data_IF_749228034041
#
_entry.id   IF_749228034041
#
_cell.length_a   1.000
_cell.length_b   1.000
_cell.length_c   1.000
_cell.angle_alpha   90.00
_cell.angle_beta   90.00
_cell.angle_gamma   90.00
#
_symmetry.space_group_name_H-M   'P 1'
#
loop_
_entity.id
_entity.type
_entity.pdbx_description
1 polymer ?
#
# COMPACT_ATOMS: atom_id res chain seq x y z
N UNK A 1 -34.51 31.38 -6.36
CA UNK A 1 -34.48 29.41 -7.20
C UNK A 1 -33.28 28.83 -5.98
N UNK A 2 -33.49 27.85 -5.39
CA UNK A 2 -32.88 27.06 -4.23
C UNK A 2 -31.53 26.71 -4.71
N UNK A 3 -30.19 27.12 -4.27
CA UNK A 3 -29.40 26.40 -4.79
C UNK A 3 -28.88 24.91 -4.06
N UNK A 4 -29.99 24.08 -5.33
CA UNK A 4 -29.55 22.48 -4.56
C UNK A 4 -28.37 22.41 -4.00
N UNK A 5 -28.05 21.84 -2.44
CA UNK A 5 -26.69 21.55 -1.95
C UNK A 5 -25.76 20.58 -2.57
N UNK A 6 -25.22 20.84 -3.34
CA UNK A 6 -23.85 20.29 -3.61
C UNK A 6 -22.56 20.20 -2.18
N UNK A 7 -22.93 18.86 -1.86
CA UNK A 7 -22.15 18.39 -0.55
C UNK A 7 -21.03 17.67 -1.24
N UNK A 8 -20.09 18.68 -0.96
CA UNK A 8 -18.69 17.65 -1.45
C UNK A 8 -17.56 17.20 -0.33
N UNK A 9 -19.21 16.96 0.85
CA UNK A 9 -18.86 15.91 1.88
C UNK A 9 -19.46 14.98 2.38
N UNK A 10 -21.06 15.26 2.91
CA UNK A 10 -22.37 14.28 3.15
C UNK A 10 -23.67 14.53 2.58
N UNK A 11 -23.87 14.12 1.66
CA UNK A 11 -25.05 14.11 1.00
C UNK A 11 -25.57 14.18 -0.53
N UNK A 12 -26.01 12.84 -1.61
CA UNK A 12 -25.85 13.55 -2.37
C UNK A 12 -26.51 13.78 -3.54
N UNK A 13 -25.74 14.95 -4.33
CA UNK A 13 -26.04 15.25 -5.46
C UNK A 13 -26.77 13.88 -6.21
N UNK A 14 -27.68 14.01 -6.65
CA UNK A 14 -28.24 12.89 -7.47
C UNK A 14 -27.80 12.82 -9.26
N UNK A 15 -26.81 14.06 -9.72
CA UNK A 15 -26.22 13.92 -10.82
C UNK A 15 -25.16 13.33 -10.37
N UNK A 16 -24.58 11.83 -11.15
CA UNK A 16 -23.15 11.78 -10.98
C UNK A 16 -22.07 12.30 -11.85
N UNK A 17 -21.51 12.99 -11.64
CA UNK A 17 -20.00 14.08 -12.13
C UNK A 17 -19.47 12.64 -13.29
N UNK A 18 -19.83 12.76 -14.41
CA UNK A 18 -19.02 11.99 -15.19
C UNK A 18 -19.61 12.14 -16.71
N UNK A 19 -19.46 13.26 -17.54
CA UNK A 19 -18.98 13.98 -18.77
C UNK A 19 -17.52 14.25 -18.89
N UNK A 20 -16.95 13.46 -19.03
CA UNK A 20 -15.65 13.55 -19.49
C UNK A 20 -15.31 14.10 -21.20
N UNK A 21 -15.44 15.03 -21.87
CA UNK A 21 -14.60 15.24 -23.07
C UNK A 21 -13.97 14.78 -23.28
N UNK A 22 -13.40 13.77 -22.91
CA UNK A 22 -11.94 13.36 -23.42
C UNK A 22 -12.03 12.23 -24.79
N UNK A 23 -11.60 11.29 -25.20
CA UNK A 23 -11.80 10.44 -25.68
C UNK A 23 -11.83 9.43 -24.75
N UNK A 24 -12.61 8.79 -24.92
CA UNK A 24 -13.24 7.18 -23.84
C UNK A 24 -13.99 8.05 -22.54
N UNK A 25 -14.35 8.69 -22.79
CA UNK A 25 -15.52 9.43 -21.92
C UNK A 25 -17.19 8.13 -21.78
N UNK A 26 -17.91 8.09 -20.45
CA UNK A 26 -18.71 8.07 -20.59
C UNK A 26 -19.86 7.95 -21.65
N UNK A 27 -20.50 6.95 -22.32
CA UNK A 27 -21.47 7.10 -23.32
C UNK A 27 -22.23 7.50 -22.62
N UNK A 28 -22.99 6.97 -21.68
CA UNK A 28 -24.72 7.14 -21.30
C UNK A 28 -24.37 8.41 -20.90
N UNK A 29 -23.74 9.20 -19.95
CA UNK A 29 -23.75 10.35 -19.43
C UNK A 29 -23.59 11.07 -20.74
N UNK A 30 -23.14 11.37 -22.00
CA UNK A 30 -22.84 11.83 -23.20
C UNK A 30 -24.51 11.77 -23.74
N UNK A 31 -24.89 11.03 -23.93
CA UNK A 31 -26.19 10.55 -24.43
C UNK A 31 -27.35 11.14 -23.63
N UNK A 32 -27.32 11.17 -21.77
CA UNK A 32 -28.32 11.22 -20.90
C UNK A 32 -28.24 12.75 -20.30
N UNK A 33 -28.02 13.98 -21.10
CA UNK A 33 -27.25 15.36 -20.16
C UNK A 33 -28.09 15.64 -19.18
N UNK A 34 -29.63 15.28 -19.33
CA UNK A 34 -30.99 15.75 -17.72
C UNK A 34 -30.21 15.22 -16.86
N UNK A 35 -29.88 13.45 -16.72
CA UNK A 35 -29.40 13.04 -15.44
C UNK A 35 -27.93 13.18 -15.08
N UNK A 36 -27.09 13.34 -16.06
CA UNK A 36 -25.90 13.87 -16.17
C UNK A 36 -24.92 15.59 -16.08
N UNK A 37 -24.20 15.86 -15.26
CA UNK A 37 -23.33 17.15 -15.53
C UNK A 37 -22.13 16.71 -16.73
N UNK A 38 -22.32 17.81 -17.91
CA UNK A 38 -21.72 18.11 -18.69
C UNK A 38 -20.33 18.35 -18.15
N UNK A 39 -20.30 19.45 -17.49
CA UNK A 39 -18.98 19.63 -17.12
C UNK A 39 -18.73 20.02 -15.08
N UNK A 40 -17.89 19.90 -14.78
CA UNK A 40 -17.70 20.42 -13.19
C UNK A 40 -16.75 21.80 -13.61
N UNK A 41 -16.63 22.77 -12.74
CA UNK A 41 -15.95 23.63 -12.27
C UNK A 41 -15.51 23.42 -10.65
N UNK A 42 -14.25 24.21 -10.74
CA UNK A 42 -13.72 24.04 -8.54
C UNK A 42 -13.38 25.76 -7.87
N UNK A 43 -13.67 25.23 -6.65
CA UNK A 43 -12.79 26.17 -5.97
C UNK A 43 -11.76 26.37 -5.83
N UNK A 44 -10.65 26.60 -5.84
CA UNK A 44 -9.44 26.67 -5.94
C UNK A 44 -8.98 27.28 -4.27
N UNK A 45 -9.56 27.82 -3.31
CA UNK A 45 -9.22 27.92 -2.17
C UNK A 45 -9.68 26.97 -1.05
N UNK A 46 -10.71 26.51 -1.66
CA UNK A 46 -10.91 25.46 -0.64
C UNK A 46 -11.34 23.48 -1.20
N UNK A 47 -11.16 24.11 -2.61
CA UNK A 47 -11.37 22.45 -3.05
C UNK A 47 -12.64 21.54 -3.46
N UNK A 48 -13.56 22.69 -3.63
CA UNK A 48 -14.72 22.58 -3.45
C UNK A 48 -15.09 22.33 -4.93
N UNK A 49 -16.12 21.33 -5.45
CA UNK A 49 -16.35 21.24 -6.71
C UNK A 49 -17.79 21.49 -7.07
N UNK A 50 -18.14 21.97 -8.06
CA UNK A 50 -19.38 22.63 -8.69
C UNK A 50 -20.03 21.73 -10.31
N UNK A 51 -21.17 21.06 -10.42
CA UNK A 51 -21.38 21.02 -12.10
C UNK A 51 -21.91 22.50 -12.47
N UNK A 52 -22.21 22.48 -13.65
CA UNK A 52 -22.58 23.30 -14.97
C UNK A 52 -23.55 24.03 -14.19
N UNK A 53 -24.81 23.08 -13.81
CA UNK A 53 -25.83 24.11 -13.20
C UNK A 53 -25.49 24.66 -12.16
N UNK A 54 -24.90 24.12 -10.86
CA UNK A 54 -24.48 25.05 -9.84
C UNK A 54 -23.63 25.93 -10.14
N UNK A 55 -22.48 25.98 -10.96
CA UNK A 55 -22.03 26.88 -11.36
C UNK A 55 -22.58 28.15 -11.83
N UNK A 56 -23.84 27.96 -13.30
CA UNK A 56 -24.37 28.57 -13.66
C UNK A 56 -24.97 29.80 -12.56
N UNK A 57 -25.60 28.97 -11.29
CA UNK A 57 -26.53 29.53 -10.11
C UNK A 57 -25.51 30.73 -9.17
N UNK A 58 -23.95 30.76 -9.30
CA UNK A 58 -23.33 31.25 -8.68
C UNK A 58 -23.31 32.48 -9.13
N UNK A 59 -24.25 33.19 -10.34
CA UNK A 59 -24.19 34.42 -10.77
C UNK A 59 -22.96 34.70 -11.35
N UNK A 60 -22.64 36.24 -12.46
CA UNK A 60 -21.57 36.55 -13.04
C UNK A 60 -20.53 36.60 -12.16
N UNK A 61 -20.26 36.88 -11.14
CA UNK A 61 -19.04 36.85 -10.23
C UNK A 61 -18.27 35.20 -9.81
N UNK A 62 -18.96 34.30 -9.78
CA UNK A 62 -18.60 33.07 -9.65
C UNK A 62 -18.34 32.85 -8.50
N UNK A 63 -18.56 33.32 -7.29
CA UNK A 63 -18.09 33.46 -5.86
C UNK A 63 -18.59 32.28 -5.26
N UNK A 64 -17.37 31.34 -4.86
CA UNK A 64 -17.75 30.19 -3.58
C UNK A 64 -18.87 30.29 -2.73
N UNK A 65 -19.13 29.63 -2.47
CA UNK A 65 -20.54 30.02 -1.11
C UNK A 65 -19.63 29.62 0.26
N UNK A 66 -18.37 28.88 0.13
CA UNK A 66 -18.26 28.15 1.15
C UNK A 66 -16.64 29.50 1.64
N UNK A 67 -16.16 29.88 0.86
CA UNK A 67 -15.09 30.59 0.93
C UNK A 67 -14.83 32.01 0.35
N UNK A 68 -15.97 31.96 -0.73
CA UNK A 68 -15.95 33.50 -1.11
C UNK A 68 -14.91 33.58 -2.24
N UNK A 69 -14.15 33.10 -2.72
CA UNK A 69 -12.83 32.60 -3.64
C UNK A 69 -14.10 32.27 -5.38
N UNK A 70 -13.11 33.08 -6.06
CA UNK A 70 -13.91 32.59 -7.89
C UNK A 70 -13.87 31.63 -8.29
N UNK A 71 -14.76 30.58 -8.02
CA UNK A 71 -14.75 29.93 -9.00
C UNK A 71 -14.44 29.84 -10.34
N UNK A 72 -13.20 28.12 -10.74
CA UNK A 72 -12.92 28.65 -12.01
C UNK A 72 -13.49 26.86 -13.13
N UNK A 73 -13.17 27.11 -14.54
CA UNK A 73 -13.58 26.22 -15.25
C UNK A 73 -11.85 25.42 -15.46
N UNK A 74 -12.30 23.89 -15.25
CA UNK A 74 -10.94 23.39 -15.19
C UNK A 74 -10.58 22.53 -16.96
N UNK A 75 -11.21 23.94 -18.17
CA UNK A 75 -10.76 23.88 -19.21
C UNK A 75 -9.76 24.92 -19.49
N UNK A 76 -10.31 25.45 -18.48
CA UNK A 76 -9.31 26.99 -18.34
C UNK A 76 -8.06 26.65 -17.66
N UNK A 77 -8.14 25.93 -16.51
CA UNK A 77 -7.28 24.92 -15.85
C UNK A 77 -6.57 23.31 -16.21
N UNK A 78 -7.01 23.04 -17.60
CA UNK A 78 -6.62 22.32 -18.12
C UNK A 78 -5.16 22.33 -18.99
N UNK A 79 -4.54 23.64 -18.87
CA UNK A 79 -3.45 23.93 -18.65
C UNK A 79 -3.03 23.83 -17.12
N UNK A 80 -3.08 22.61 -16.39
CA UNK A 80 -2.04 22.71 -15.58
C UNK A 80 -0.95 23.10 -15.40
N UNK A 81 -1.32 24.34 -14.40
CA UNK A 81 0.34 24.61 -13.58
C UNK A 81 0.37 23.29 -12.32
N UNK A 82 0.62 22.30 -12.67
CA UNK A 82 1.14 21.22 -12.14
C UNK A 82 2.35 22.49 -11.22
N UNK A 83 2.23 22.31 -9.59
CA UNK A 83 3.22 22.94 -8.77
C UNK A 83 4.54 22.40 -9.02
N UNK A 84 5.64 23.18 -9.24
CA UNK A 84 6.90 22.78 -9.93
C UNK A 84 7.16 21.45 -8.80
N UNK A 85 6.82 21.38 -7.72
CA UNK A 85 6.95 20.13 -7.07
C UNK A 85 6.43 18.48 -7.78
N UNK A 86 5.02 18.95 -7.82
CA UNK A 86 4.27 17.76 -8.93
C UNK A 86 4.88 17.57 -10.05
N UNK A 87 5.18 18.77 -10.51
CA UNK A 87 5.38 18.07 -12.23
C UNK A 87 7.26 17.70 -12.11
N UNK A 88 7.94 17.88 -10.85
CA UNK A 88 9.18 16.62 -10.86
C UNK A 88 8.86 15.85 -10.05
N UNK A 89 7.89 15.35 -9.72
CA UNK A 89 7.48 14.31 -9.11
C UNK A 89 7.08 13.56 -10.54
N UNK A 90 5.97 14.00 -11.37
CA UNK A 90 5.20 13.08 -12.42
C UNK A 90 6.69 12.88 -13.49
N UNK A 91 7.81 13.73 -13.53
CA UNK A 91 9.04 13.59 -14.19
C UNK A 91 9.74 12.37 -13.40
N UNK A 92 10.08 12.18 -12.08
CA UNK A 92 10.74 11.18 -11.53
C UNK A 92 9.28 9.78 -11.59
N UNK A 93 8.39 9.70 -11.62
CA UNK A 93 7.58 8.22 -11.86
C UNK A 93 7.50 7.90 -12.95
N UNK A 94 7.64 8.85 -14.13
CA UNK A 94 8.25 8.17 -15.43
C UNK A 94 9.57 8.15 -15.89
N UNK A 95 10.58 8.68 -15.39
CA UNK A 95 11.70 7.99 -15.20
C UNK A 95 12.05 6.75 -14.53
N UNK A 96 11.53 6.80 -13.05
CA UNK A 96 11.25 5.09 -12.54
C UNK A 96 10.79 3.84 -13.27
N UNK A 97 9.66 4.33 -14.18
CA UNK A 97 8.94 3.31 -14.61
C UNK A 97 9.67 2.79 -16.15
N UNK A 98 10.72 4.03 -16.87
CA UNK A 98 11.33 3.52 -17.69
C UNK A 98 12.82 3.22 -17.86
N UNK A 99 13.21 2.88 -15.64
CA UNK A 99 13.79 1.91 -15.47
C UNK A 99 15.40 3.11 -15.21
N UNK A 100 15.52 4.44 -15.17
CA UNK A 100 16.04 5.29 -15.53
C UNK A 100 16.48 5.88 -14.16
N UNK A 101 16.98 4.80 -12.90
CA UNK A 101 16.92 4.85 -11.24
C UNK A 101 17.75 6.26 -11.10
N UNK A 102 18.71 6.75 -11.29
CA UNK A 102 19.49 7.99 -11.38
C UNK A 102 18.71 9.48 -11.55
N UNK A 103 18.18 9.51 -12.46
CA UNK A 103 17.27 10.26 -13.32
C UNK A 103 15.99 10.50 -12.36
N UNK A 104 15.50 9.48 -12.36
CA UNK A 104 14.33 9.21 -11.24
C UNK A 104 14.71 9.95 -9.86
N UNK A 105 15.76 9.40 -9.47
CA UNK A 105 16.39 10.25 -8.14
C UNK A 105 16.51 11.24 -7.87
N UNK A 106 17.21 11.88 -9.07
CA UNK A 106 17.40 13.77 -9.25
C UNK A 106 16.03 14.36 -9.76
N UNK A 107 15.12 13.99 -10.06
CA UNK A 107 14.04 14.66 -10.40
C UNK A 107 12.69 14.25 -9.07
N UNK A 108 13.04 13.08 -8.29
CA UNK A 108 12.68 13.47 -6.61
C UNK A 108 13.17 13.69 -5.94
N UNK A 109 14.59 14.26 -5.94
CA UNK A 109 15.35 15.50 -5.35
C UNK A 109 15.05 16.48 -5.62
N UNK A 110 14.99 17.07 -6.75
CA UNK A 110 14.08 18.22 -7.12
C UNK A 110 13.16 18.33 -6.39
N UNK A 111 11.64 17.10 -6.50
CA UNK A 111 10.64 17.67 -5.97
C UNK A 111 10.21 17.58 -4.60
N UNK A 112 11.23 17.02 -4.11
CA UNK A 112 11.36 17.22 -2.46
C UNK A 112 12.06 18.26 -1.95
N UNK A 113 12.91 18.80 -2.48
CA UNK A 113 13.27 20.48 -2.25
C UNK A 113 12.35 21.55 -2.66
N UNK A 114 11.35 21.13 -3.25
CA UNK A 114 10.25 22.20 -3.84
C UNK A 114 8.98 22.72 -2.44
N UNK A 115 8.45 23.42 -2.03
CA UNK A 115 7.42 24.15 -1.66
C UNK A 115 5.92 22.68 -1.83
N UNK A 116 5.66 21.91 -0.98
CA UNK A 116 4.01 21.26 -1.47
C UNK A 116 4.70 19.52 -2.24
N UNK A 117 5.33 19.41 -1.70
CA UNK A 117 6.20 18.05 -2.34
C UNK A 117 5.37 16.89 -1.75
N UNK A 118 4.13 16.24 -2.42
CA UNK A 118 3.72 15.31 -2.19
C UNK A 118 4.31 13.96 -0.79
N UNK A 119 3.88 13.47 -0.71
CA UNK A 119 4.45 12.65 0.32
C UNK A 119 5.08 11.27 -0.23
N UNK A 120 4.35 11.15 -1.43
CA UNK A 120 4.91 9.90 -2.50
C UNK A 120 6.17 10.02 -3.38
N UNK A 121 6.46 11.82 -3.51
CA UNK A 121 7.62 11.61 -3.44
C UNK A 121 8.98 11.14 -2.61
N UNK A 122 9.12 11.87 -1.40
CA UNK A 122 9.73 11.09 0.07
C UNK A 122 9.60 9.65 -0.31
N UNK A 123 8.55 9.00 -0.77
CA UNK A 123 8.80 7.80 -0.51
C UNK A 123 9.08 7.11 -1.43
N UNK A 124 9.42 7.35 -2.70
CA UNK A 124 9.65 7.11 -3.99
C UNK A 124 11.03 7.10 -3.78
N UNK A 125 11.67 8.17 -3.42
CA UNK A 125 12.82 9.00 -2.97
C UNK A 125 13.77 7.92 -1.89
N UNK A 126 13.19 7.43 -1.40
CA UNK A 126 13.28 6.58 -0.03
C UNK A 126 13.62 5.15 -0.68
N UNK A 127 12.25 4.61 -1.38
CA UNK A 127 12.72 3.04 -2.39
C UNK A 127 14.32 3.20 -3.03
N UNK A 128 14.44 4.41 -4.09
CA UNK A 128 15.63 4.31 -4.98
C UNK A 128 16.86 4.39 -3.95
N UNK A 129 17.24 5.25 -2.97
CA UNK A 129 18.23 5.49 -2.29
C UNK A 129 18.36 4.32 -1.26
N UNK A 130 16.84 2.96 -0.85
CA UNK A 130 17.27 1.64 -0.24
C UNK A 130 17.80 0.71 -0.96
N UNK A 131 17.07 1.06 -2.43
CA UNK A 131 17.65 0.19 -3.24
C UNK A 131 19.32 0.34 -3.81
N UNK A 132 20.01 1.28 -3.59
CA UNK A 132 21.17 2.54 -3.66
C UNK A 132 22.52 1.57 -2.61
N UNK A 133 21.86 1.32 -1.35
CA UNK A 133 21.72 0.86 -0.15
C UNK A 133 22.41 2.35 0.97
N UNK A 134 21.93 3.35 0.51
CA UNK A 134 21.98 5.03 0.79
C UNK A 134 20.85 4.96 2.03
N UNK A 135 20.86 3.78 3.29
CA UNK A 135 20.17 3.80 4.06
C UNK A 135 19.71 4.44 5.02
N UNK A 136 20.64 5.84 5.78
CA UNK A 136 20.01 6.58 6.80
C UNK A 136 19.64 8.06 5.57
N UNK A 137 19.75 8.23 4.57
CA UNK A 137 18.91 8.87 3.77
C UNK A 137 17.38 8.49 3.40
N UNK A 138 17.25 7.31 3.16
CA UNK A 138 16.51 6.01 2.97
C UNK A 138 15.17 6.13 3.88
N UNK A 139 15.95 6.45 4.98
CA UNK A 139 15.25 6.32 6.60
C UNK A 139 14.37 8.16 6.68
N UNK A 140 15.73 8.99 6.55
CA UNK A 140 14.91 9.92 6.27
C UNK A 140 14.19 10.56 5.52
N UNK A 141 14.18 10.12 4.53
CA UNK A 141 12.75 10.28 3.52
C UNK A 141 11.26 9.39 3.89
N UNK A 142 11.13 8.10 4.56
CA UNK A 142 10.13 7.15 5.11
C UNK A 142 9.64 7.97 6.29
N UNK A 143 10.44 8.67 7.38
CA UNK A 143 10.26 9.61 8.29
C UNK A 143 9.19 10.24 7.91
N UNK A 144 10.31 11.62 6.68
CA UNK A 144 8.76 12.53 6.02
C UNK A 144 7.64 12.28 5.43
N UNK A 145 7.94 10.93 5.13
CA UNK A 145 6.49 10.22 4.15
C UNK A 145 5.66 9.91 5.16
N UNK A 146 5.86 9.62 6.46
CA UNK A 146 5.37 8.95 8.07
C UNK A 146 4.52 10.13 8.25
N UNK A 147 5.35 11.33 8.26
CA UNK A 147 5.21 12.65 8.49
C UNK A 147 3.78 13.46 8.24
N UNK A 148 4.31 13.30 6.84
CA UNK A 148 3.24 14.09 6.13
C UNK A 148 1.91 13.20 5.68
N UNK A 149 2.02 11.85 5.58
CA UNK A 149 1.11 11.07 5.76
C UNK A 149 1.14 9.71 6.60
N UNK A 150 0.74 10.10 8.23
CA UNK A 150 1.11 8.88 9.21
C UNK A 150 0.51 7.57 8.34
N UNK A 151 -0.56 7.62 7.51
CA UNK A 151 -0.68 6.27 7.39
C UNK A 151 -0.43 5.46 6.49
N UNK A 152 0.76 5.94 5.94
CA UNK A 152 1.75 4.98 5.05
C UNK A 152 2.17 3.98 5.22
N UNK A 153 1.73 2.71 5.42
CA UNK A 153 2.28 2.08 5.57
C UNK A 153 3.48 1.19 5.77
N UNK A 154 3.75 1.42 4.01
CA UNK A 154 4.86 0.68 3.16
C UNK A 154 6.02 1.54 4.06
N UNK A 155 6.27 2.92 4.22
CA UNK A 155 7.20 3.75 4.91
C UNK A 155 7.34 2.96 6.42
N UNK A 156 6.51 2.85 6.66
CA UNK A 156 6.81 2.28 8.34
C UNK A 156 7.49 0.29 7.93
N UNK A 157 6.79 -0.02 7.32
CA UNK A 157 7.68 -1.50 6.63
C UNK A 157 9.33 -1.22 6.13
N UNK A 158 9.12 -0.02 5.42
CA UNK A 158 11.05 0.19 5.06
C UNK A 158 11.58 0.56 5.93
N UNK A 159 10.79 1.37 7.12
CA UNK A 159 11.96 1.88 8.19
C UNK A 159 11.99 0.53 9.30
N UNK A 160 11.29 -0.22 9.29
CA UNK A 160 11.45 -1.36 9.80
C UNK A 160 12.64 -2.51 9.23
N UNK A 161 12.47 -2.50 8.31
CA UNK A 161 13.35 -3.07 7.42
C UNK A 161 14.72 -2.60 7.22
N UNK A 162 15.00 -1.05 7.24
CA UNK A 162 16.32 -0.53 7.25
C UNK A 162 16.78 -0.71 8.83
N UNK A 163 15.97 -0.69 9.69
CA UNK A 163 16.31 -0.91 11.42
C UNK A 163 16.94 -2.35 11.23
N UNK A 164 16.09 -3.27 10.76
CA UNK A 164 16.78 -4.64 11.02
C UNK A 164 17.72 -5.08 10.30
N UNK A 165 17.83 -4.33 9.24
CA UNK A 165 19.52 -4.57 8.45
C UNK A 165 20.34 -4.21 9.79
N UNK A 166 20.14 -3.17 10.01
CA UNK A 166 21.25 -2.12 11.26
C UNK A 166 21.16 -3.08 12.58
N UNK A 167 20.46 -4.25 12.66
CA UNK A 167 20.80 -5.09 14.24
C UNK A 167 19.53 -4.24 15.11
N UNK A 168 18.85 -3.42 14.91
CA UNK A 168 17.65 -2.63 15.34
C UNK A 168 16.18 -3.16 16.03
N UNK A 169 16.54 -4.68 16.17
CA UNK A 169 15.24 -5.28 16.38
C UNK A 169 14.43 -4.75 17.04
N UNK A 170 14.19 -3.99 18.05
CA UNK A 170 13.06 -3.43 19.09
C UNK A 170 12.72 -2.28 18.22
N UNK A 171 13.28 -1.95 17.43
CA UNK A 171 13.06 -0.28 16.31
C UNK A 171 11.86 -1.06 15.42
N UNK A 172 12.92 -2.06 15.41
CA UNK A 172 12.41 -2.91 13.50
C UNK A 172 10.78 -3.36 14.02
N UNK A 173 10.92 -4.00 14.69
CA UNK A 173 9.46 -4.66 15.47
C UNK A 173 8.24 -3.35 15.79
N UNK A 174 8.88 -2.36 15.98
CA UNK A 174 8.15 -1.28 16.54
C UNK A 174 7.44 -0.66 15.44
N UNK A 175 8.49 -0.61 14.08
CA UNK A 175 8.00 -0.20 12.61
C UNK A 175 7.03 -1.05 12.16
N UNK A 176 7.41 -2.33 12.27
CA UNK A 176 6.53 -3.22 11.91
C UNK A 176 4.96 -3.30 12.10
N UNK A 177 4.93 -2.56 13.65
CA UNK A 177 3.74 -3.02 14.49
C UNK A 177 2.94 -1.73 13.84
N UNK A 178 3.59 -0.50 13.92
CA UNK A 178 3.29 0.78 12.90
C UNK A 178 2.32 0.27 11.94
N UNK A 179 2.91 -0.16 10.64
CA UNK A 179 2.66 -0.56 9.46
C UNK A 179 1.01 -1.48 9.34
N UNK A 180 1.04 -2.49 10.32
CA UNK A 180 0.37 -3.06 10.42
C UNK A 180 -1.33 -2.47 11.46
N UNK A 181 -0.88 -1.53 12.31
CA UNK A 181 -1.91 -0.43 13.06
C UNK A 181 -2.20 -0.06 11.64
N UNK A 182 -1.37 0.87 10.63
CA UNK A 182 -2.32 1.17 9.36
C UNK A 182 -3.17 0.45 8.44
N UNK A 183 -2.23 -0.66 7.62
CA UNK A 183 -2.86 -1.37 7.27
C UNK A 183 -2.44 -3.15 7.83
N UNK A 184 -3.43 -3.37 8.31
CA UNK A 184 -3.83 -4.88 8.69
C UNK A 184 -3.49 -6.19 7.75
N UNK A 185 -3.73 -5.58 6.60
CA UNK A 185 -3.56 -6.68 5.20
C UNK A 185 -2.32 -6.60 4.81
N UNK A 186 -0.99 -6.14 5.39
CA UNK A 186 0.35 -5.64 4.75
C UNK A 186 1.17 -7.39 5.48
N UNK A 187 1.01 -8.24 4.35
CA UNK A 187 1.62 -9.19 3.89
C UNK A 187 3.29 -9.02 4.59
N UNK A 188 3.95 -8.46 3.51
CA UNK A 188 5.15 -8.36 3.87
C UNK A 188 5.71 -7.60 5.57
N UNK A 189 4.92 -6.48 5.83
CA UNK A 189 5.41 -6.26 7.22
C UNK A 189 5.13 -7.44 8.64
N UNK A 190 3.34 -8.22 8.00
CA UNK A 190 3.44 -8.92 9.05
C UNK A 190 4.39 -10.46 8.82
N UNK A 191 4.72 -10.30 7.66
CA UNK A 191 6.11 -11.48 7.71
C UNK A 191 7.45 -11.37 8.65
N UNK A 192 7.49 -10.02 8.25
CA UNK A 192 8.55 -9.81 9.19
C UNK A 192 8.75 -9.52 10.42
N UNK A 193 7.43 -9.05 11.21
CA UNK A 193 6.93 -8.94 12.43
C UNK A 193 6.94 -10.63 12.98
N UNK A 194 6.36 -11.55 12.56
CA UNK A 194 5.98 -12.49 12.84
C UNK A 194 7.49 -12.99 13.19
N UNK A 195 8.41 -13.31 11.94
CA UNK A 195 9.44 -13.48 12.03
C UNK A 195 10.06 -13.18 13.05
N UNK A 196 10.49 -12.82 13.31
CA UNK A 196 11.10 -11.45 14.76
C UNK A 196 10.16 -12.08 16.02
N UNK A 197 9.03 -12.63 15.94
CA UNK A 197 7.92 -12.79 17.18
C UNK A 197 8.94 -14.67 17.47
N UNK A 198 8.95 -15.36 15.60
CA UNK A 198 9.26 -16.97 16.08
C UNK A 198 11.09 -17.12 16.91
N UNK A 199 11.37 -16.16 16.16
CA UNK A 199 13.01 -15.87 16.74
C UNK A 199 13.05 -15.35 18.25
N UNK A 200 11.65 -14.28 19.11
CA UNK A 200 11.64 -14.39 20.58
C UNK A 200 11.00 -15.20 21.11
N UNK A 201 10.62 -16.41 20.50
CA UNK A 201 9.76 -17.45 21.37
C UNK A 201 8.77 -17.26 21.86
N UNK A 202 7.75 -16.08 20.75
CA UNK A 202 6.17 -15.36 21.28
C UNK A 202 5.62 -16.30 20.08
N UNK A 203 5.12 -17.71 20.52
CA UNK A 203 4.37 -18.38 18.84
C UNK A 203 2.91 -17.61 19.07
N UNK A 204 2.33 -17.42 20.45
CA UNK A 204 0.85 -16.91 20.30
C UNK A 204 0.64 -15.81 19.75
N UNK A 205 1.50 -14.51 20.18
CA UNK A 205 1.45 -13.58 19.24
C UNK A 205 1.61 -13.68 17.97
N UNK A 206 2.85 -14.56 17.49
CA UNK A 206 3.13 -14.66 16.10
C UNK A 206 1.37 -15.11 15.33
N UNK A 207 0.94 -16.30 15.99
CA UNK A 207 -0.51 -16.78 15.80
C UNK A 207 -1.39 -15.43 15.54
N UNK A 208 -1.42 -14.68 16.26
CA UNK A 208 -2.45 -13.66 16.96
C UNK A 208 -1.90 -12.67 15.40
N UNK A 209 -1.03 -12.17 14.99
CA UNK A 209 -0.72 -11.37 13.85
C UNK A 209 -1.20 -12.00 12.44
N UNK A 210 -0.88 -13.61 12.64
CA UNK A 210 -1.18 -13.95 10.93
C UNK A 210 -2.44 -14.25 10.72
N UNK A 211 -2.97 -14.53 11.99
CA UNK A 211 -4.58 -14.88 11.46
C UNK A 211 -5.15 -13.44 11.47
N UNK A 212 -4.79 -12.15 11.99
CA UNK A 212 -5.52 -10.83 11.78
C UNK A 212 -5.67 -10.34 10.26
N UNK A 213 -4.09 -10.69 9.65
CA UNK A 213 -3.70 -10.50 8.58
C UNK A 213 -4.01 -10.92 7.59
N UNK A 214 -4.55 -12.64 7.56
CA UNK A 214 -4.93 -12.99 6.45
C UNK A 214 -6.61 -13.28 6.49
N UNK A 215 -7.21 -12.89 7.82
CA UNK A 215 -8.58 -11.97 7.99
C UNK A 215 -8.77 -10.69 7.17
N UNK A 216 -7.44 -10.02 7.30
CA UNK A 216 -8.08 -8.44 6.44
C UNK A 216 -7.43 -8.38 4.88
N UNK A 217 -6.57 -9.51 4.84
CA UNK A 217 -6.40 -9.24 3.08
C UNK A 217 -7.75 -9.94 2.41
N UNK A 218 -7.68 -9.06 1.15
CA UNK A 218 -8.42 -9.65 0.12
C UNK A 218 -7.24 -9.23 -1.18
N UNK A 219 -7.47 -9.91 -2.00
CA UNK A 219 -6.79 -10.72 -3.14
C UNK A 219 -5.26 -10.61 -2.79
N UNK A 220 -4.89 -10.71 -2.18
CA UNK A 220 -3.05 -10.87 -1.49
C UNK A 220 -2.28 -11.02 -2.49
N UNK A 221 -1.30 -10.85 -2.48
CA UNK A 221 0.14 -10.91 -3.48
C UNK A 221 0.57 -12.23 -3.03
N UNK A 222 0.82 -13.40 -3.59
CA UNK A 222 0.39 -14.90 -3.46
C UNK A 222 2.15 -15.00 -3.05
N UNK A 223 2.76 -13.98 -3.40
CA UNK A 223 4.56 -14.79 -2.81
C UNK A 223 4.57 -13.98 -0.91
N UNK A 224 4.16 -13.03 -0.60
CA UNK A 224 4.13 -12.76 0.90
C UNK A 224 3.33 -13.76 1.68
N UNK A 225 2.14 -13.69 0.60
CA UNK A 225 1.36 -15.07 1.58
C UNK A 225 1.64 -15.64 1.76
N UNK A 226 2.72 -16.48 1.18
CA UNK A 226 3.16 -18.16 1.65
C UNK A 226 3.77 -17.67 2.88
N UNK A 227 4.89 -17.01 2.96
CA UNK A 227 5.74 -16.94 3.57
C UNK A 227 5.07 -16.36 5.35
N UNK A 228 3.80 -15.89 5.29
CA UNK A 228 2.94 -15.86 6.11
C UNK A 228 2.34 -17.46 6.55
N UNK A 229 2.12 -17.85 5.99
CA UNK A 229 1.22 -19.38 6.24
C UNK A 229 2.23 -20.28 6.56
N UNK A 230 3.78 -19.89 6.65
CA UNK A 230 4.79 -20.97 6.87
C UNK A 230 5.19 -20.55 8.21
N UNK A 231 5.06 -19.29 8.66
CA UNK A 231 5.04 -18.71 9.79
C UNK A 231 4.49 -19.04 10.98
N UNK A 232 2.87 -18.56 10.09
CA UNK A 232 2.09 -19.42 11.07
C UNK A 232 1.95 -20.41 11.24
N UNK A 233 2.05 -21.73 10.73
CA UNK A 233 2.37 -23.34 10.36
C UNK A 233 3.32 -23.17 11.67
N UNK A 234 4.57 -22.58 11.39
CA UNK A 234 5.63 -23.13 12.51
C UNK A 234 5.05 -22.64 13.90
N UNK A 235 4.18 -21.43 14.23
CA UNK A 235 3.87 -20.82 14.99
C UNK A 235 2.83 -21.99 15.60
N UNK A 236 1.82 -22.38 15.32
CA UNK A 236 0.97 -23.11 15.32
C UNK A 236 1.63 -24.44 16.01
N UNK A 237 3.00 -25.34 15.28
CA UNK A 237 3.05 -26.21 16.02
C UNK A 237 4.15 -26.09 17.38
N UNK A 238 4.10 -25.28 17.69
CA UNK A 238 5.02 -24.73 19.11
C UNK A 238 4.22 -24.44 20.07
N UNK A 239 2.62 -24.58 19.64
CA UNK A 239 1.62 -24.45 20.38
C UNK A 239 0.66 -25.87 20.31
N UNK A 240 1.07 -27.09 20.27
CA UNK A 240 0.86 -28.23 19.29
C UNK A 240 -0.83 -28.29 19.08
N UNK A 241 -1.03 -27.37 18.08
CA UNK A 241 -1.70 -27.39 17.36
C UNK A 241 -1.79 -27.62 15.61
N UNK A 242 -1.29 -29.28 16.18
CA UNK A 242 -0.76 -29.82 14.94
C UNK A 242 -1.74 -29.92 13.26
N UNK A 243 -2.84 -29.99 13.62
CA UNK A 243 -3.82 -30.32 12.53
C UNK A 243 -3.48 -28.59 12.31
N UNK A 244 -4.18 -27.86 12.60
CA UNK A 244 -3.95 -26.72 12.04
C UNK A 244 -2.61 -26.06 11.25
N UNK A 245 -1.45 -26.35 12.10
CA UNK A 245 -0.30 -25.96 11.81
C UNK A 245 0.11 -26.96 10.37
N UNK A 246 -0.61 -28.57 10.02
CA UNK A 246 -0.17 -28.69 8.82
C UNK A 246 -1.13 -28.15 7.68
N UNK A 247 -2.45 -27.60 7.88
CA UNK A 247 -3.24 -26.99 6.53
C UNK A 247 -2.39 -26.01 6.46
N UNK A 248 -1.89 -24.97 7.09
CA UNK A 248 -1.16 -23.98 6.90
C UNK A 248 0.23 -24.06 5.99
N UNK A 249 1.05 -25.33 6.42
CA UNK A 249 2.08 -25.75 5.71
C UNK A 249 2.13 -26.46 4.11
N UNK A 250 1.25 -26.66 4.45
CA UNK A 250 0.04 -27.56 3.14
C UNK A 250 0.14 -26.07 2.05
N UNK A 251 -0.55 -25.07 2.26
CA UNK A 251 -1.15 -24.08 1.72
C UNK A 251 0.20 -23.31 1.42
N UNK A 252 1.01 -23.35 2.38
CA UNK A 252 2.34 -22.22 1.93
C UNK A 252 3.06 -23.35 0.71
N UNK A 253 3.23 -24.71 0.83
CA UNK A 253 3.95 -25.45 -0.10
C UNK A 253 3.41 -25.49 -1.32
N UNK A 254 1.87 -24.96 -1.61
CA UNK A 254 1.33 -24.77 -2.83
C UNK A 254 1.26 -24.03 -3.24
N UNK A 255 1.42 -22.88 -2.73
CA UNK A 255 1.23 -21.41 -3.10
C UNK A 255 3.15 -21.44 -4.16
N UNK A 256 3.78 -21.59 -3.92
CA UNK A 256 5.02 -22.58 -4.27
C UNK A 256 6.31 -21.78 -3.95
N UNK A 257 6.45 -21.51 -2.61
CA UNK A 257 7.43 -21.49 -2.37
C UNK A 257 8.13 -22.80 -1.90
N UNK A 258 9.01 -23.03 -2.40
CA UNK A 258 10.03 -24.40 -2.58
C UNK A 258 11.30 -24.10 -1.46
N UNK A 259 10.78 -23.79 0.44
CA UNK A 259 11.40 -23.74 1.11
C UNK A 259 11.88 -24.59 1.75
N UNK A 260 13.19 -25.46 2.24
CA UNK A 260 13.17 -26.76 2.92
C UNK A 260 12.83 -26.80 4.42
N UNK A 261 12.71 -25.41 4.93
CA UNK A 261 11.85 -25.23 6.49
C UNK A 261 10.81 -25.44 6.43
N UNK A 262 9.82 -24.87 5.64
CA UNK A 262 8.62 -25.43 5.52
C UNK A 262 8.88 -26.60 5.79
N UNK A 263 9.28 -27.64 4.85
CA UNK A 263 8.92 -29.16 4.66
C UNK A 263 10.06 -29.65 5.89
N UNK A 264 10.68 -29.38 6.38
CA UNK A 264 11.19 -29.47 7.90
C UNK A 264 9.95 -29.87 8.41
N UNK A 265 9.52 -28.51 9.37
CA UNK A 265 8.74 -28.27 9.82
C UNK A 265 7.20 -29.55 10.25
N UNK A 266 6.93 -29.33 8.39
CA UNK A 266 5.97 -30.48 7.98
C UNK A 266 6.27 -31.59 8.45
N UNK A 267 7.33 -32.11 8.23
CA UNK A 267 8.00 -33.54 8.64
C UNK A 267 7.78 -34.18 10.10
N UNK A 268 7.74 -32.76 10.72
CA UNK A 268 7.81 -32.68 11.98
C UNK A 268 6.59 -33.28 13.08
N UNK A 269 5.84 -32.02 12.15
CA UNK A 269 3.93 -32.54 12.63
C UNK A 269 3.36 -33.28 12.13
N UNK A 270 3.89 -33.97 10.49
CA UNK A 270 3.18 -35.69 10.39
C UNK A 270 3.44 -36.61 11.38
N UNK A 271 4.97 -36.38 11.83
CA UNK A 271 5.19 -37.63 12.51
C UNK A 271 4.37 -37.77 14.03
N UNK A 272 4.43 -36.66 14.60
CA UNK A 272 3.41 -36.04 16.14
C UNK A 272 1.92 -36.55 16.06
N UNK A 273 1.44 -36.50 14.38
CA UNK A 273 0.36 -37.24 13.98
C UNK A 273 0.05 -38.36 13.26
N UNK A 274 0.82 -39.15 13.73
CA UNK A 274 1.23 -40.52 13.12
C UNK A 274 1.55 -40.81 11.55
N UNK A 275 1.66 -39.49 10.93
CA UNK A 275 1.53 -40.01 8.98
C UNK A 275 2.55 -40.46 8.85
N UNK A 276 3.55 -41.65 9.49
CA UNK A 276 4.95 -41.78 9.32
C UNK A 276 5.83 -41.77 7.44
N UNK A 277 4.95 -42.44 6.81
CA UNK A 277 4.84 -42.59 4.87
C UNK A 277 4.72 -40.73 4.56
N UNK A 278 3.98 -40.49 4.79
CA UNK A 278 4.48 -38.56 4.38
C UNK A 278 5.10 -37.95 5.12
N UNK A 279 5.54 -37.82 6.19
CA UNK A 279 6.93 -37.41 7.37
C UNK A 279 7.72 -37.61 6.29
N UNK A 280 7.91 -39.24 6.28
CA UNK A 280 9.24 -39.43 5.46
C UNK A 280 9.77 -39.11 3.98
N UNK A 281 8.21 -38.48 3.33
CA UNK A 281 8.09 -37.75 1.72
C UNK A 281 8.77 -36.18 2.10
N UNK A 282 8.05 -35.71 3.60
CA UNK A 282 8.71 -34.20 3.81
C UNK A 282 9.83 -33.78 3.83
N UNK A 283 10.37 -34.98 4.54
CA UNK A 283 11.79 -34.57 5.05
C UNK A 283 12.38 -34.92 3.71
N UNK A 284 12.50 -35.84 3.02
CA UNK A 284 13.33 -36.26 1.66
C UNK A 284 13.40 -34.83 0.77
N UNK A 285 11.87 -34.41 0.42
CA UNK A 285 11.74 -32.94 -0.31
C UNK A 285 12.61 -31.80 0.36
N UNK A 286 12.51 -31.65 1.84
CA UNK A 286 13.48 -31.02 2.37
C UNK A 286 14.85 -30.83 2.26
N UNK A 287 15.38 -32.31 2.46
CA UNK A 287 17.19 -32.64 1.65
C UNK A 287 17.30 -32.23 0.36
N UNK A 288 16.78 -32.42 -0.55
CA UNK A 288 16.12 -32.33 -2.21
C UNK A 288 16.03 -30.96 -2.63
N UNK A 289 15.65 -30.11 -1.81
CA UNK A 289 15.56 -28.59 -2.07
C UNK A 289 16.70 -27.83 -1.31
N UNK A 290 17.26 -28.37 -0.14
CA UNK A 290 18.37 -28.03 0.93
C UNK A 290 20.26 -28.47 -0.12
N UNK A 291 20.06 -29.12 -1.25
CA UNK A 291 20.74 -29.42 -1.60
C UNK A 291 21.02 -29.24 -2.91
N UNK A 292 20.57 -27.85 -3.42
CA UNK A 292 20.02 -27.39 -4.63
C UNK A 292 21.38 -26.49 -4.28
N UNK A 293 22.52 -26.45 -5.44
CA UNK A 293 23.50 -25.41 -4.99
C UNK A 293 23.29 -23.94 -5.17
#
# INVERSE_FOLDING_TARGET
MTVLGCNGKNGACTRLISVSTVPGGNRLARDNPEDWSRTHTYCPGCGRTYCDRCTAGLGPSRRCHECGDTVTDPDTDRRTRLTPAMAAHHRGLRMFQDGRWEQALAAFDEAVGLPGAPAGSHFTRGLLLFRLGRHDEALSSFTTTARIDPGHADAHHYTGVIHLRGGRATLAATAFDRALGHDPAHLYAAAMRMEALTRAGRPRDCVRIGERTLAAAKNPDFTALASVYALLGDALQHLHRDEEALAMLDIASGIGEDDPAVHRVRAAVLRRLHRDEEAALAARLAAAIGDRP
#
